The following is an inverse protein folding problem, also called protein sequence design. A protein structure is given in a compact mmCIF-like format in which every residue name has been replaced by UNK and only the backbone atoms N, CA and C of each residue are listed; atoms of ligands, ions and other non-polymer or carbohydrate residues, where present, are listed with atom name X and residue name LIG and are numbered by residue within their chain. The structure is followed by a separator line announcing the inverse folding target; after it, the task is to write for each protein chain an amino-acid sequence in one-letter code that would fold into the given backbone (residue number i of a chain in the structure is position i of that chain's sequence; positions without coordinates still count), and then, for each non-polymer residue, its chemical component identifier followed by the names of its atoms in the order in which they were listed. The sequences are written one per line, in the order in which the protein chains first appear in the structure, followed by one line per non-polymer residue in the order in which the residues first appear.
data_IF_719971030128
#
_entry.id   IF_719971030128
#
_cell.length_a   1.000
_cell.length_b   1.000
_cell.length_c   1.000
_cell.angle_alpha   90.00
_cell.angle_beta   90.00
_cell.angle_gamma   90.00
#
_symmetry.space_group_name_H-M   'P 1'
#
loop_
_entity.id
_entity.type
_entity.pdbx_description
1 polymer ?
#
# COMPACT_ATOMS: atom_id res chain seq x y z
N UNK A 1 14.50 -72.80 -47.01
CA UNK A 1 14.34 -71.26 -47.08
C UNK A 1 13.63 -70.56 -47.15
N UNK A 2 12.23 -70.62 -46.68
CA UNK A 2 10.80 -69.94 -46.09
C UNK A 2 11.22 -69.84 -45.13
N UNK A 3 11.71 -70.60 -43.96
CA UNK A 3 11.19 -70.56 -42.59
C UNK A 3 12.80 -69.63 -42.16
N UNK A 4 13.58 -69.85 -42.47
CA UNK A 4 14.83 -68.62 -42.36
C UNK A 4 14.44 -67.16 -42.62
N UNK A 5 13.81 -67.11 -43.81
CA UNK A 5 13.26 -65.06 -44.47
C UNK A 5 12.43 -64.77 -43.28
N UNK A 6 11.51 -66.00 -42.37
CA UNK A 6 10.38 -65.40 -41.86
C UNK A 6 10.75 -65.05 -40.48
N UNK A 7 11.70 -65.55 -39.89
CA UNK A 7 12.57 -65.43 -39.01
C UNK A 7 13.64 -64.35 -38.80
N UNK A 8 13.84 -63.79 -39.92
CA UNK A 8 14.81 -62.89 -40.08
C UNK A 8 13.74 -61.66 -40.01
N UNK A 9 12.75 -61.31 -40.81
CA UNK A 9 11.42 -60.34 -40.83
C UNK A 9 11.02 -60.24 -39.09
N UNK A 10 10.50 -61.13 -38.24
CA UNK A 10 10.32 -60.55 -36.92
C UNK A 10 11.52 -60.63 -36.65
N UNK A 11 12.53 -60.64 -36.63
CA UNK A 11 13.48 -59.88 -35.65
C UNK A 11 13.25 -58.74 -36.10
N UNK A 12 13.58 -58.39 -37.42
CA UNK A 12 13.91 -56.63 -38.01
C UNK A 12 12.19 -55.74 -37.64
N UNK A 13 11.43 -56.78 -37.57
CA UNK A 13 10.31 -56.09 -36.83
C UNK A 13 10.16 -55.83 -35.58
N UNK A 14 10.62 -56.76 -34.92
CA UNK A 14 10.82 -56.94 -33.12
C UNK A 14 12.03 -55.43 -32.58
N UNK A 15 13.10 -55.50 -33.38
CA UNK A 15 13.78 -54.55 -33.38
C UNK A 15 13.59 -53.08 -33.76
N UNK A 16 12.62 -52.70 -34.96
CA UNK A 16 11.89 -51.66 -35.50
C UNK A 16 11.14 -51.17 -34.25
N UNK A 17 10.17 -51.89 -33.73
CA UNK A 17 9.44 -51.75 -32.86
C UNK A 17 9.70 -51.15 -31.52
N UNK A 18 10.93 -52.07 -30.93
CA UNK A 18 11.59 -51.54 -29.67
C UNK A 18 12.66 -50.11 -29.93
N UNK A 19 13.07 -49.83 -30.86
CA UNK A 19 13.46 -48.61 -31.47
C UNK A 19 12.32 -47.26 -31.30
N UNK A 20 11.56 -47.73 -31.92
CA UNK A 20 10.02 -46.65 -32.54
C UNK A 20 9.67 -46.10 -30.64
N UNK A 21 9.16 -47.34 -30.11
CA UNK A 21 9.10 -47.26 -29.05
C UNK A 21 10.12 -46.34 -27.67
N UNK A 22 11.04 -46.80 -27.54
CA UNK A 22 11.94 -46.24 -27.52
C UNK A 22 12.29 -44.92 -27.58
N UNK A 23 12.53 -44.50 -28.83
CA UNK A 23 12.03 -43.11 -29.22
C UNK A 23 11.28 -42.20 -28.93
N UNK A 24 9.75 -42.67 -29.21
CA UNK A 24 8.72 -42.33 -28.61
C UNK A 24 8.87 -41.79 -27.11
N UNK A 25 9.06 -42.82 -26.11
CA UNK A 25 9.46 -42.80 -24.86
C UNK A 25 10.21 -41.60 -24.10
N UNK A 26 10.92 -41.46 -25.25
CA UNK A 26 12.54 -40.42 -25.01
C UNK A 26 11.33 -38.76 -25.03
N UNK A 27 11.47 -39.03 -26.45
CA UNK A 27 10.50 -37.47 -27.32
C UNK A 27 9.47 -37.12 -26.12
N UNK A 28 8.25 -38.28 -25.92
CA UNK A 28 7.20 -37.60 -24.89
C UNK A 28 7.65 -36.87 -23.27
N UNK A 29 9.11 -38.07 -22.82
CA UNK A 29 9.57 -37.44 -21.51
C UNK A 29 10.30 -35.77 -21.62
N UNK A 30 10.95 -36.08 -22.71
CA UNK A 30 11.62 -34.72 -23.05
C UNK A 30 10.55 -33.59 -23.59
N UNK A 31 9.37 -33.77 -24.46
CA UNK A 31 8.33 -32.75 -24.48
C UNK A 31 7.77 -32.55 -23.00
N UNK A 32 7.73 -33.41 -22.08
CA UNK A 32 7.23 -33.10 -20.38
C UNK A 32 7.77 -32.56 -19.82
N UNK A 33 9.23 -32.89 -19.71
CA UNK A 33 10.61 -31.99 -19.38
C UNK A 33 10.14 -30.52 -19.71
N UNK A 34 10.24 -30.15 -20.56
CA UNK A 34 10.27 -29.26 -21.46
C UNK A 34 8.89 -27.68 -20.91
N UNK A 35 7.85 -28.70 -21.27
CA UNK A 35 6.71 -28.38 -20.71
C UNK A 35 6.42 -27.98 -19.13
N UNK A 36 6.65 -28.68 -18.70
CA UNK A 36 7.05 -28.45 -17.09
C UNK A 36 8.16 -26.86 -16.71
N UNK A 37 8.97 -27.20 -17.39
CA UNK A 37 9.99 -26.37 -17.56
C UNK A 37 9.80 -24.43 -17.52
N UNK A 38 8.70 -24.66 -18.92
CA UNK A 38 8.25 -23.39 -19.30
C UNK A 38 7.36 -22.82 -18.60
N UNK A 39 6.23 -23.96 -17.82
CA UNK A 39 5.15 -24.23 -17.04
C UNK A 39 6.03 -22.59 -15.70
N UNK A 40 6.66 -23.30 -15.58
CA UNK A 40 7.55 -23.07 -13.91
C UNK A 40 8.11 -21.82 -14.18
N UNK A 41 8.75 -21.72 -14.93
CA UNK A 41 9.63 -20.44 -15.59
C UNK A 41 8.17 -19.39 -16.30
N UNK A 42 7.02 -19.58 -16.45
CA UNK A 42 6.13 -18.38 -16.59
C UNK A 42 5.65 -18.09 -15.55
N UNK A 43 5.11 -19.09 -14.37
CA UNK A 43 4.82 -18.69 -12.67
C UNK A 43 5.87 -18.22 -12.23
N UNK A 44 6.92 -18.59 -12.60
CA UNK A 44 8.04 -17.65 -11.72
C UNK A 44 8.18 -15.75 -12.67
N UNK A 45 8.14 -16.22 -13.68
CA UNK A 45 8.26 -14.33 -13.96
C UNK A 45 6.44 -13.94 -14.23
N UNK A 46 5.46 -14.45 -13.84
CA UNK A 46 3.86 -13.76 -13.81
C UNK A 46 4.20 -13.36 -12.08
N UNK A 47 4.91 -14.56 -10.87
CA UNK A 47 4.95 -13.78 -9.64
C UNK A 47 5.94 -12.57 -9.69
N UNK A 48 7.14 -12.48 -10.14
CA UNK A 48 7.77 -11.04 -10.08
C UNK A 48 7.42 -10.71 -10.86
N UNK A 49 6.69 -9.97 -11.59
CA UNK A 49 5.99 -8.72 -12.34
C UNK A 49 4.64 -8.44 -11.31
N UNK A 50 3.97 -9.31 -10.93
CA UNK A 50 2.88 -9.32 -9.85
C UNK A 50 4.18 -8.52 -8.51
N UNK A 51 5.45 -9.06 -7.97
CA UNK A 51 5.53 -8.47 -6.89
C UNK A 51 6.34 -7.32 -7.44
N UNK A 52 6.82 -6.96 -8.77
CA UNK A 52 7.14 -5.51 -9.02
C UNK A 52 6.10 -4.34 -8.78
N UNK A 53 4.88 -4.97 -9.70
CA UNK A 53 3.96 -4.01 -9.70
C UNK A 53 3.45 -3.27 -8.25
N UNK A 54 3.50 -4.49 -7.14
CA UNK A 54 2.99 -4.03 -5.67
C UNK A 54 3.97 -3.09 -5.01
N UNK A 55 5.45 -3.44 -5.42
CA UNK A 55 6.51 -2.95 -4.72
C UNK A 55 6.42 -1.16 -5.29
N UNK A 56 6.02 -0.93 -6.84
CA UNK A 56 5.74 0.36 -7.52
C UNK A 56 4.44 0.87 -6.43
N UNK A 57 3.16 0.12 -6.67
CA UNK A 57 2.63 0.77 -6.09
C UNK A 57 2.64 1.21 -4.73
N UNK A 58 3.27 0.81 -3.76
CA UNK A 58 3.77 1.15 -2.33
C UNK A 58 4.60 1.91 -2.48
N UNK A 59 5.37 2.12 -3.10
CA UNK A 59 6.58 3.22 -3.27
C UNK A 59 5.41 4.62 -3.97
N UNK A 60 4.72 4.23 -4.53
CA UNK A 60 3.74 5.24 -4.94
C UNK A 60 2.73 5.80 -3.86
N UNK A 61 2.55 4.69 -2.60
CA UNK A 61 1.54 5.32 -1.21
C UNK A 61 2.51 6.13 -1.05
N UNK A 62 3.53 5.66 -0.34
CA UNK A 62 4.52 5.84 0.46
C UNK A 62 4.81 7.46 0.14
N UNK A 63 5.28 7.71 -1.08
CA UNK A 63 5.41 9.10 -1.80
C UNK A 63 4.93 10.38 -1.52
N UNK A 64 3.32 9.30 -1.67
CA UNK A 64 1.71 10.67 -1.38
C UNK A 64 1.96 10.78 -0.27
N UNK A 65 1.65 9.97 0.62
CA UNK A 65 1.61 10.40 2.08
C UNK A 65 2.61 10.44 2.79
N UNK A 66 3.92 10.52 2.58
CA UNK A 66 5.06 11.13 3.01
C UNK A 66 5.33 12.39 3.00
N UNK A 67 5.23 13.02 1.55
CA UNK A 67 4.43 14.77 1.18
C UNK A 67 3.21 15.36 1.73
N UNK A 68 2.17 14.44 1.67
CA UNK A 68 0.98 14.95 2.58
C UNK A 68 1.34 15.55 4.03
N UNK A 69 2.16 14.60 5.08
CA UNK A 69 2.71 14.47 5.92
C UNK A 69 3.25 15.71 6.21
N UNK A 70 5.06 15.96 5.46
CA UNK A 70 5.70 16.79 5.09
C UNK A 70 4.64 18.73 4.77
N UNK A 71 3.71 18.64 3.98
CA UNK A 71 3.54 19.89 4.04
C UNK A 71 2.15 20.00 5.39
N UNK A 72 1.63 18.97 6.08
CA UNK A 72 0.23 19.96 6.90
C UNK A 72 1.52 19.62 8.26
N UNK A 73 2.64 19.07 8.21
CA UNK A 73 3.88 19.85 9.21
C UNK A 73 4.63 20.97 9.21
N UNK A 74 5.05 21.10 8.22
CA UNK A 74 5.47 22.10 7.76
C UNK A 74 4.70 23.57 7.87
N UNK A 75 3.20 23.64 7.32
CA UNK A 75 2.32 24.49 7.88
C UNK A 75 2.19 24.55 9.38
N UNK A 76 1.92 23.38 10.27
CA UNK A 76 2.08 23.56 11.50
C UNK A 76 3.12 24.36 12.05
N UNK A 77 4.35 24.19 11.74
CA UNK A 77 5.72 24.59 12.08
C UNK A 77 5.55 26.30 11.93
N UNK A 78 4.99 26.84 10.86
CA UNK A 78 4.65 28.07 10.69
C UNK A 78 3.74 28.65 11.63
N UNK A 79 2.74 28.19 11.65
CA UNK A 79 1.52 28.13 12.61
C UNK A 79 2.61 28.68 14.28
N UNK A 80 3.51 27.53 14.58
CA UNK A 80 3.91 27.89 16.04
C UNK A 80 5.00 28.86 15.77
N UNK A 81 6.25 28.89 14.80
CA UNK A 81 6.98 30.13 14.49
C UNK A 81 5.71 31.81 14.37
N UNK A 82 5.07 31.65 14.15
CA UNK A 82 4.24 32.52 14.12
C UNK A 82 3.86 33.31 15.65
N UNK A 83 3.19 31.81 16.32
CA UNK A 83 3.10 32.67 17.69
C UNK A 83 4.29 32.93 18.68
N UNK A 84 5.58 32.50 17.94
CA UNK A 84 6.79 32.80 19.24
C UNK A 84 7.17 33.46 19.18
N UNK A 85 6.95 34.00 17.29
CA UNK A 85 7.08 35.67 17.01
C UNK A 85 6.26 36.94 17.40
N UNK A 86 5.40 36.65 18.59
CA UNK A 86 4.28 37.51 19.11
C UNK A 86 2.70 37.48 18.36
N UNK A 87 2.99 36.61 17.34
CA UNK A 87 1.78 36.74 15.86
C UNK A 87 0.61 36.03 16.88
N UNK A 88 -0.61 36.20 16.12
CA UNK A 88 -1.76 35.79 16.77
C UNK A 88 -2.39 34.23 15.29
N UNK A 89 -3.05 33.77 16.06
CA UNK A 89 -3.44 32.54 15.22
C UNK A 89 -5.10 31.96 15.85
N UNK A 90 -5.76 31.68 14.86
CA UNK A 90 -7.23 31.96 14.79
C UNK A 90 -7.45 30.16 14.87
N UNK A 91 -8.10 29.13 16.14
CA UNK A 91 -8.15 28.66 16.02
C UNK A 91 -9.80 28.01 16.15
N UNK A 92 -10.76 27.17 15.45
CA UNK A 92 -12.06 27.06 15.23
C UNK A 92 -12.29 26.37 16.10
N UNK A 93 -13.23 26.65 16.88
CA UNK A 93 -13.49 25.97 18.19
C UNK A 93 -15.70 26.12 18.18
N UNK A 94 -15.90 25.58 18.86
CA UNK A 94 -17.02 25.20 18.57
C UNK A 94 -17.64 24.24 20.33
N UNK A 95 -18.16 25.26 21.48
CA UNK A 95 -18.93 25.47 22.28
C UNK A 95 -20.50 24.69 22.51
N UNK A 96 -20.87 23.25 22.27
CA UNK A 96 -22.13 22.93 22.77
C UNK A 96 -22.74 23.37 23.87
N UNK A 97 -22.27 23.42 24.95
CA UNK A 97 -22.86 24.06 26.11
C UNK A 97 -24.12 25.30 25.80
N UNK A 98 -25.05 25.41 26.03
CA UNK A 98 -25.94 26.85 25.93
C UNK A 98 -25.23 27.28 27.33
N UNK A 99 -24.64 28.84 26.60
CA UNK A 99 -24.17 29.75 27.33
C UNK A 99 -25.27 30.00 28.47
N UNK A 100 -25.62 29.96 29.97
CA UNK A 100 -26.29 30.39 30.83
C UNK A 100 -25.67 31.88 30.92
N UNK A 101 -26.32 32.33 30.03
CA UNK A 101 -26.10 34.14 30.03
C UNK A 101 -27.04 34.80 30.29
N UNK A 102 -26.75 35.22 32.02
CA UNK A 102 -28.06 36.17 32.23
C UNK A 102 -28.44 36.78 31.12
N UNK A 103 -30.24 37.18 31.15
CA UNK A 103 -30.38 37.58 29.98
C UNK A 103 -29.73 39.13 29.97
N UNK A 104 -28.91 39.75 28.83
CA UNK A 104 -28.87 40.64 27.97
C UNK A 104 -29.85 41.57 28.45
N UNK A 105 -30.01 42.26 29.70
CA UNK A 105 -30.88 43.74 29.34
C UNK A 105 -30.57 44.52 28.43
N UNK A 106 -31.87 44.69 28.08
CA UNK A 106 -31.79 45.81 26.25
C UNK A 106 -31.40 47.25 26.26
N UNK A 107 -30.78 47.26 27.31
CA UNK A 107 -29.95 49.03 27.95
C UNK A 107 -28.16 48.67 27.82
N UNK A 108 -27.96 47.38 27.67
CA UNK A 108 -26.62 47.43 27.86
C UNK A 108 -25.83 46.37 27.35
N UNK A 109 -24.44 46.30 26.80
CA UNK A 109 -23.78 45.24 26.09
C UNK A 109 -23.34 44.87 26.74
N UNK A 110 -23.03 43.69 27.20
CA UNK A 110 -22.39 43.34 28.53
C UNK A 110 -20.71 43.36 27.75
N UNK A 111 -19.67 43.42 28.35
CA UNK A 111 -18.05 43.34 28.44
C UNK A 111 -17.88 41.93 29.24
N UNK A 112 -18.10 41.12 28.45
CA UNK A 112 -17.60 39.77 28.59
C UNK A 112 -15.95 39.89 28.91
N UNK A 113 -15.65 39.70 29.70
CA UNK A 113 -13.69 39.29 29.71
C UNK A 113 -13.39 38.64 28.95
N UNK A 114 -12.29 38.94 28.52
CA UNK A 114 -11.55 38.50 27.17
C UNK A 114 -10.77 37.26 27.76
N UNK A 115 -10.92 36.16 27.41
CA UNK A 115 -10.20 34.90 27.90
C UNK A 115 -9.32 34.57 27.25
N UNK A 116 -7.95 35.30 27.69
CA UNK A 116 -6.86 35.30 26.83
C UNK A 116 -5.65 33.72 27.39
N UNK A 117 -5.83 32.91 26.45
CA UNK A 117 -5.66 31.85 26.52
C UNK A 117 -3.50 32.35 27.14
N UNK A 118 -3.27 31.23 28.04
CA UNK A 118 -1.25 31.43 28.46
C UNK A 118 -0.63 31.45 27.03
N UNK A 119 0.13 31.83 26.81
CA UNK A 119 1.29 31.35 26.16
C UNK A 119 1.22 30.37 25.79
N UNK A 120 1.50 28.99 26.71
CA UNK A 120 2.03 27.83 26.64
C UNK A 120 0.85 27.02 25.75
N UNK A 121 -0.58 27.30 26.52
CA UNK A 121 -1.68 27.21 25.77
C UNK A 121 -1.85 27.07 23.92
N UNK A 122 -1.36 28.20 23.74
CA UNK A 122 -1.07 27.88 22.20
C UNK A 122 -0.62 26.92 21.53
N UNK A 123 1.04 26.85 21.85
CA UNK A 123 1.84 25.66 21.94
C UNK A 123 1.22 24.70 22.32
N UNK A 124 0.51 24.79 23.20
CA UNK A 124 0.35 22.90 23.25
C UNK A 124 -1.00 22.92 22.59
N UNK A 125 -1.66 23.33 21.60
CA UNK A 125 -2.82 23.37 21.04
C UNK A 125 -2.04 22.71 19.49
N UNK A 126 -0.87 23.83 19.18
CA UNK A 126 -0.18 23.18 17.63
C UNK A 126 0.60 22.01 17.91
N UNK A 127 0.88 21.39 19.13
CA UNK A 127 1.30 20.42 19.85
C UNK A 127 0.29 19.03 19.51
N UNK A 128 -0.55 19.09 20.07
CA UNK A 128 -1.43 18.05 19.52
C UNK A 128 -2.39 18.18 18.66
N UNK A 129 -1.95 18.82 17.33
CA UNK A 129 -1.76 19.26 15.92
C UNK A 129 -1.25 18.32 15.40
N UNK A 130 0.25 18.81 15.86
CA UNK A 130 1.27 17.85 15.01
C UNK A 130 0.72 16.43 15.15
N UNK A 131 0.30 15.98 16.44
CA UNK A 131 0.38 14.55 16.94
C UNK A 131 -0.98 13.87 16.22
N UNK A 132 -2.29 14.68 15.99
CA UNK A 132 -2.83 14.50 15.46
C UNK A 132 -2.89 14.24 13.67
N UNK A 133 -2.48 15.34 13.42
CA UNK A 133 -1.80 14.87 11.66
C UNK A 133 -0.93 13.29 11.58
N UNK A 134 0.30 13.47 12.07
CA UNK A 134 0.90 12.41 12.38
C UNK A 134 0.37 11.41 11.92
N UNK A 135 -0.99 11.02 12.89
CA UNK A 135 -1.95 9.64 13.33
C UNK A 135 -3.00 9.44 12.41
N UNK A 136 -3.27 10.47 12.07
CA UNK A 136 -4.40 10.63 10.63
C UNK A 136 -3.50 10.18 9.56
N UNK A 137 -2.48 10.62 8.92
CA UNK A 137 -1.87 10.48 7.69
C UNK A 137 -1.06 9.05 7.56
N UNK A 138 -0.98 8.22 9.03
CA UNK A 138 -0.66 6.92 9.08
C UNK A 138 -1.36 6.51 8.90
N UNK A 139 -2.72 6.41 9.70
CA UNK A 139 -3.96 5.27 9.64
C UNK A 139 -4.64 5.60 8.35
N UNK A 140 -4.73 6.48 7.41
CA UNK A 140 -4.64 7.04 5.74
C UNK A 140 -3.76 5.82 5.29
N UNK A 141 -2.46 5.73 5.32
CA UNK A 141 -1.34 4.92 4.89
C UNK A 141 -2.06 3.85 4.85
N UNK A 142 -1.93 3.23 5.72
CA UNK A 142 -2.23 1.93 6.43
C UNK A 142 -3.63 1.40 6.22
N UNK A 143 -5.19 2.12 6.18
CA UNK A 143 -5.87 2.02 5.34
C UNK A 143 -5.51 1.21 3.96
N UNK A 144 -5.15 2.70 2.91
CA UNK A 144 -5.19 2.26 1.91
C UNK A 144 -3.89 0.79 1.50
N UNK A 145 -2.97 1.04 2.41
CA UNK A 145 -1.80 0.02 1.79
C UNK A 145 -2.61 -1.39 1.84
N UNK A 146 -3.57 -1.50 3.16
CA UNK A 146 -4.26 -2.77 3.02
C UNK A 146 -5.25 -3.20 1.79
N UNK A 147 -5.98 -1.84 1.20
CA UNK A 147 -6.82 -2.09 0.55
C UNK A 147 -6.27 -2.55 -1.37
N UNK A 148 -5.06 -1.83 -1.15
CA UNK A 148 -3.94 -2.14 -2.62
C UNK A 148 -3.10 -3.70 -2.03
N UNK A 149 -3.01 -4.04 -0.99
CA UNK A 149 -2.14 -5.24 -0.58
C UNK A 149 -3.24 -6.29 -0.70
N UNK A 150 -4.70 -5.82 -0.06
CA UNK A 150 -5.14 -7.24 0.30
C UNK A 150 -6.31 -7.61 -0.15
N UNK A 151 -6.42 -6.89 -2.10
CA UNK A 151 -7.58 -7.30 -2.80
C UNK A 151 -7.65 -8.73 -2.83
#
# INVERSE_FOLDING_TARGET
MTTGVIISLLILAAALGWTTSHYHGNAVRYKDQRDTATHNLKLANETISDMQTRQRDIAALDAKYTKELADAQTRNTDLQRRLVAGGRVRVEGRCSVPTQIETASTSRVGNAATVELSPGAGQNVLNIRAGIISDQEKLKYLQEYIRTQYK
#
